data_IF_851517867936
#
_entry.id   IF_851517867936
#
_cell.length_a   1.000
_cell.length_b   1.000
_cell.length_c   1.000
_cell.angle_alpha   90.00
_cell.angle_beta   90.00
_cell.angle_gamma   90.00
#
_symmetry.space_group_name_H-M   'P 1'
#
loop_
_entity.id
_entity.type
_entity.pdbx_description
1 polymer ?
#
# COMPACT_ATOMS: atom_id res chain seq x y z
N UNK A 1 30.02 -9.51 -21.80
CA UNK A 1 29.51 -10.97 -20.51
C UNK A 1 30.49 -11.46 -19.64
N UNK A 2 31.23 -11.24 -18.48
CA UNK A 2 32.32 -11.85 -18.20
C UNK A 2 32.34 -13.37 -18.58
N UNK A 3 33.32 -13.58 -19.32
CA UNK A 3 33.77 -14.82 -19.80
C UNK A 3 34.46 -15.72 -18.95
N UNK A 4 35.14 -15.44 -17.84
CA UNK A 4 35.80 -16.31 -16.76
C UNK A 4 35.48 -15.93 -15.62
N UNK A 5 34.33 -15.66 -15.16
CA UNK A 5 33.16 -15.65 -14.07
C UNK A 5 33.13 -17.45 -13.94
N UNK A 6 33.95 -17.99 -13.17
CA UNK A 6 33.18 -19.31 -12.39
C UNK A 6 32.99 -19.64 -11.30
N UNK A 7 33.18 -19.00 -10.39
CA UNK A 7 32.61 -19.10 -9.23
C UNK A 7 31.83 -17.99 -8.78
N UNK A 8 30.82 -18.13 -8.23
CA UNK A 8 29.84 -16.81 -7.47
C UNK A 8 29.48 -17.47 -6.46
N UNK A 9 29.35 -16.06 -5.14
CA UNK A 9 28.65 -16.22 -3.79
C UNK A 9 28.01 -15.10 -3.70
N UNK A 10 26.68 -15.44 -3.32
CA UNK A 10 25.02 -14.78 -3.29
C UNK A 10 24.58 -14.84 -1.70
N UNK A 11 25.11 -15.87 -1.24
CA UNK A 11 24.12 -16.34 0.55
C UNK A 11 24.21 -14.69 1.00
N UNK A 12 23.17 -14.28 1.74
CA UNK A 12 23.52 -13.48 2.15
C UNK A 12 22.88 -11.61 1.94
N UNK A 13 22.68 -11.97 0.26
CA UNK A 13 21.87 -11.01 -0.59
C UNK A 13 20.71 -11.24 -0.85
N UNK A 14 19.64 -10.23 -0.59
CA UNK A 14 18.40 -10.40 -0.28
C UNK A 14 17.83 -11.09 -1.75
N UNK A 15 18.57 -10.72 -2.65
CA UNK A 15 18.23 -11.90 -4.37
C UNK A 15 17.78 -13.27 -3.92
N UNK A 16 18.47 -13.85 -2.73
CA UNK A 16 18.28 -15.19 -2.68
C UNK A 16 16.95 -15.27 -1.56
N UNK A 17 16.53 -14.61 -1.37
CA UNK A 17 15.13 -14.78 -0.91
C UNK A 17 13.92 -15.68 -1.71
N UNK A 18 14.14 -15.69 -2.84
CA UNK A 18 12.87 -16.37 -3.98
C UNK A 18 13.43 -17.58 -3.98
N UNK A 19 12.98 -18.84 -3.93
CA UNK A 19 13.31 -20.19 -4.39
C UNK A 19 13.53 -20.43 -5.81
N UNK A 20 13.34 -19.71 -6.83
CA UNK A 20 13.88 -20.22 -7.87
C UNK A 20 15.06 -19.23 -8.47
N UNK A 21 15.70 -18.39 -7.56
CA UNK A 21 16.48 -17.72 -7.96
C UNK A 21 17.83 -18.01 -8.46
N UNK A 22 18.53 -19.64 -7.78
CA UNK A 22 19.62 -20.33 -8.09
C UNK A 22 19.32 -20.72 -9.51
N UNK A 23 18.08 -21.24 -10.02
CA UNK A 23 17.44 -21.57 -11.49
C UNK A 23 17.81 -20.67 -12.09
N UNK A 24 17.44 -19.49 -11.93
CA UNK A 24 17.49 -18.18 -12.45
C UNK A 24 18.86 -17.93 -13.11
N UNK A 25 19.61 -17.57 -11.98
CA UNK A 25 21.33 -17.15 -11.78
C UNK A 25 22.03 -18.57 -12.53
N UNK A 26 21.56 -20.08 -12.80
CA UNK A 26 22.47 -20.99 -13.38
C UNK A 26 22.03 -20.74 -15.10
N UNK A 27 20.92 -20.25 -15.38
CA UNK A 27 20.17 -20.50 -16.72
C UNK A 27 21.16 -18.80 -17.39
N UNK A 28 21.08 -17.66 -16.31
CA UNK A 28 21.49 -16.51 -17.03
C UNK A 28 23.13 -16.55 -17.18
N UNK A 29 24.02 -17.24 -17.02
CA UNK A 29 25.42 -17.71 -16.66
C UNK A 29 25.96 -18.89 -17.20
N UNK A 30 25.55 -19.68 -17.93
CA UNK A 30 25.98 -20.76 -18.63
C UNK A 30 27.48 -20.81 -18.11
N UNK A 31 28.00 -20.01 -18.16
CA UNK A 31 29.93 -20.44 -17.48
C UNK A 31 29.98 -20.66 -16.33
N UNK A 32 28.85 -20.47 -15.21
CA UNK A 32 29.66 -20.47 -13.72
C UNK A 32 29.48 -21.73 -13.39
N UNK A 33 30.79 -22.32 -12.90
CA UNK A 33 30.85 -23.95 -12.04
C UNK A 33 30.53 -23.95 -10.80
N UNK A 34 30.34 -22.91 -10.20
CA UNK A 34 30.00 -23.53 -8.94
C UNK A 34 29.38 -21.60 -8.32
N UNK A 35 28.36 -22.20 -7.65
CA UNK A 35 27.24 -21.13 -7.09
C UNK A 35 27.40 -21.50 -5.74
N UNK A 36 27.43 -20.55 -4.52
CA UNK A 36 27.78 -20.44 -3.16
C UNK A 36 28.31 -21.60 -2.58
N UNK A 37 29.17 -22.28 -3.16
CA UNK A 37 30.28 -23.74 -2.80
C UNK A 37 29.51 -24.36 -3.32
N UNK A 38 28.72 -24.52 -3.75
CA UNK A 38 28.20 -26.04 -4.61
C UNK A 38 27.99 -26.12 -6.31
N UNK A 39 29.01 -27.32 -6.64
CA UNK A 39 28.95 -27.60 -8.36
C UNK A 39 27.72 -26.88 -8.72
N UNK A 40 27.61 -26.31 -9.75
CA UNK A 40 26.42 -26.59 -10.38
C UNK A 40 26.21 -27.87 -11.74
N UNK A 41 25.34 -28.48 -11.59
CA UNK A 41 25.70 -30.20 -12.17
C UNK A 41 24.74 -29.74 -13.44
N UNK A 42 24.76 -30.71 -14.47
CA UNK A 42 24.35 -30.59 -15.80
C UNK A 42 23.12 -30.82 -15.75
N UNK A 43 22.33 -31.81 -14.90
CA UNK A 43 20.80 -31.50 -14.35
C UNK A 43 19.87 -30.08 -13.46
N UNK A 44 20.66 -29.72 -12.80
CA UNK A 44 20.14 -28.34 -12.67
C UNK A 44 20.05 -27.44 -14.05
N UNK A 45 21.39 -27.47 -14.66
CA UNK A 45 21.19 -26.65 -16.08
C UNK A 45 20.21 -26.83 -16.55
N UNK A 46 19.97 -28.32 -17.27
CA UNK A 46 18.27 -28.77 -18.12
C UNK A 46 17.11 -28.59 -17.23
N UNK A 47 17.35 -28.35 -16.28
CA UNK A 47 15.54 -28.18 -15.22
C UNK A 47 16.08 -26.69 -15.59
N UNK A 48 16.72 -26.17 -15.34
CA UNK A 48 17.19 -24.19 -14.95
C UNK A 48 16.33 -23.80 -16.61
N UNK A 49 16.91 -24.24 -17.76
CA UNK A 49 16.18 -24.45 -18.57
C UNK A 49 15.00 -24.42 -19.27
N UNK A 50 14.46 -25.37 -18.29
CA UNK A 50 13.14 -25.45 -18.90
C UNK A 50 11.73 -24.69 -17.96
N UNK A 51 12.68 -24.58 -16.82
CA UNK A 51 11.86 -23.62 -16.19
C UNK A 51 11.88 -22.22 -17.18
N UNK A 52 12.70 -21.97 -17.35
CA UNK A 52 12.65 -20.55 -17.85
C UNK A 52 12.05 -20.47 -19.13
N UNK A 53 12.68 -21.79 -19.85
CA UNK A 53 11.38 -21.93 -21.26
C UNK A 53 9.87 -21.76 -20.86
N UNK A 54 9.62 -22.52 -20.08
CA UNK A 54 8.14 -22.40 -19.63
C UNK A 54 7.83 -20.72 -19.18
N UNK A 55 8.42 -20.11 -18.71
CA UNK A 55 7.90 -18.73 -17.82
C UNK A 55 7.82 -18.86 -16.14
N UNK A 56 8.17 -19.69 -15.83
CA UNK A 56 7.50 -19.97 -14.46
C UNK A 56 7.93 -19.26 -13.70
N UNK A 57 9.90 -18.96 -13.92
CA UNK A 57 10.48 -18.45 -13.12
C UNK A 57 10.44 -16.94 -12.76
N UNK A 58 10.54 -16.28 -14.38
CA UNK A 58 9.80 -14.74 -14.23
C UNK A 58 8.67 -14.58 -13.90
N UNK A 59 7.95 -15.68 -14.44
CA UNK A 59 6.11 -15.62 -13.39
C UNK A 59 6.47 -15.19 -12.06
N UNK A 60 7.10 -15.87 -11.52
CA UNK A 60 7.39 -16.18 -10.03
C UNK A 60 7.83 -15.12 -9.54
N UNK A 61 9.21 -14.62 -10.05
CA UNK A 61 10.12 -13.48 -9.61
C UNK A 61 9.03 -12.36 -9.44
N UNK A 62 8.27 -12.07 -10.75
CA UNK A 62 7.04 -11.09 -10.67
C UNK A 62 6.35 -10.69 -9.94
N UNK A 63 5.98 -11.71 -9.37
CA UNK A 63 4.69 -12.07 -8.52
C UNK A 63 4.99 -11.58 -7.08
N UNK A 64 6.51 -12.32 -6.38
CA UNK A 64 7.32 -12.16 -5.07
C UNK A 64 7.45 -10.39 -5.46
N UNK A 65 7.89 -10.07 -6.69
CA UNK A 65 8.25 -7.93 -6.33
C UNK A 65 7.15 -7.33 -6.32
N UNK A 66 5.95 -7.57 -6.94
CA UNK A 66 4.83 -7.16 -6.69
C UNK A 66 4.20 -7.35 -5.08
N UNK A 67 4.45 -8.60 -4.55
CA UNK A 67 4.01 -8.79 -3.39
C UNK A 67 4.75 -7.85 -1.85
N UNK A 68 5.96 -7.76 -2.67
CA UNK A 68 7.11 -7.05 -1.67
C UNK A 68 7.50 -5.32 -1.55
N UNK A 69 7.00 -5.09 -2.79
CA UNK A 69 5.93 -3.70 -3.47
C UNK A 69 5.24 -3.32 -2.03
N UNK A 70 3.87 -4.33 -2.39
CA UNK A 70 2.42 -4.00 -1.72
C UNK A 70 2.47 -4.45 -0.24
N UNK A 71 3.44 -5.21 0.24
CA UNK A 71 3.83 -4.90 1.89
C UNK A 71 4.45 -3.66 1.95
N UNK A 72 5.96 -3.02 1.55
CA UNK A 72 6.41 -1.85 1.51
C UNK A 72 5.21 -0.89 1.66
N UNK A 73 4.39 -0.67 0.78
CA UNK A 73 3.11 0.32 0.93
C UNK A 73 2.22 0.00 1.63
N UNK A 74 1.91 -1.24 2.58
CA UNK A 74 1.08 -1.41 3.58
C UNK A 74 1.64 -0.79 4.62
N UNK A 75 2.96 -1.37 4.57
CA UNK A 75 3.54 -1.07 6.29
C UNK A 75 4.23 0.55 6.22
N UNK A 76 4.30 1.32 5.25
CA UNK A 76 4.13 2.35 5.09
C UNK A 76 3.36 3.24 5.59
N UNK A 77 2.21 3.01 5.02
CA UNK A 77 0.73 3.37 5.04
C UNK A 77 0.17 3.33 6.79
N UNK A 78 0.60 2.12 7.40
CA UNK A 78 0.27 1.81 8.59
C UNK A 78 1.27 2.77 9.74
N UNK A 79 2.52 3.15 9.21
CA UNK A 79 3.39 3.74 9.83
C UNK A 79 2.93 5.10 10.15
N UNK A 80 2.60 5.49 9.11
CA UNK A 80 1.87 6.94 8.94
C UNK A 80 0.50 7.35 9.52
N UNK A 81 -0.63 6.45 8.98
CA UNK A 81 -1.71 5.99 10.06
C UNK A 81 -1.25 6.30 11.62
N UNK A 82 -0.38 5.57 11.96
CA UNK A 82 -0.48 5.39 13.53
C UNK A 82 0.89 6.87 13.97
N UNK A 83 1.55 7.39 13.24
CA UNK A 83 2.07 8.86 12.99
C UNK A 83 0.95 10.04 13.35
N UNK A 84 0.19 9.63 12.46
CA UNK A 84 -1.23 11.16 11.92
C UNK A 84 -1.85 10.83 13.74
N UNK A 85 -2.38 9.66 13.54
CA UNK A 85 -3.34 9.34 15.29
C UNK A 85 -2.32 9.00 16.54
N UNK A 86 -1.44 9.78 16.32
CA UNK A 86 -0.16 9.34 17.72
C UNK A 86 -0.89 10.54 18.54
N UNK A 87 0.02 10.52 19.94
CA UNK A 87 -0.84 11.53 21.18
C UNK A 87 0.29 12.76 21.45
N UNK A 88 0.64 13.24 19.82
CA UNK A 88 1.44 14.59 19.80
C UNK A 88 0.72 15.75 20.05
N UNK A 89 1.22 16.87 20.42
CA UNK A 89 1.07 18.36 20.85
C UNK A 89 -0.10 18.65 19.78
N UNK A 90 0.64 18.62 18.39
CA UNK A 90 0.19 18.98 17.08
C UNK A 90 -1.23 18.44 16.64
N UNK A 91 -1.45 16.96 17.20
CA UNK A 91 -2.24 16.37 16.43
C UNK A 91 -3.52 16.54 17.59
N UNK A 92 -3.19 16.69 19.35
CA UNK A 92 -3.79 17.36 20.45
C UNK A 92 -4.70 18.63 20.06
N UNK A 93 -3.79 19.53 19.24
CA UNK A 93 -4.48 20.76 19.22
C UNK A 93 -5.28 20.49 17.86
N UNK A 94 -4.65 19.72 16.82
CA UNK A 94 -5.91 19.87 15.55
C UNK A 94 -7.30 19.07 15.94
N UNK A 95 -7.26 18.06 16.79
CA UNK A 95 -8.56 17.80 17.31
C UNK A 95 -9.39 18.54 18.29
N UNK A 96 -8.92 19.77 18.77
CA UNK A 96 -9.48 21.07 19.88
C UNK A 96 -9.98 21.50 18.61
N UNK A 97 -8.93 21.94 17.36
CA UNK A 97 -9.37 22.82 16.68
C UNK A 97 -10.86 22.11 15.76
N UNK A 98 -10.54 20.80 15.43
CA UNK A 98 -11.98 20.13 14.75
C UNK A 98 -13.51 20.05 15.35
N UNK A 99 -12.97 19.97 16.85
CA UNK A 99 -14.49 19.32 17.81
C UNK A 99 -14.87 21.15 17.96
N UNK A 100 -14.33 22.11 17.56
CA UNK A 100 -14.34 23.48 17.49
C UNK A 100 -15.76 23.84 16.72
N UNK A 101 -14.89 23.27 15.42
CA UNK A 101 -15.23 23.71 13.86
C UNK A 101 -17.03 23.13 13.92
N UNK A 102 -16.60 21.60 14.49
CA UNK A 102 -18.07 21.04 14.55
C UNK A 102 -19.19 21.70 15.25
N UNK A 103 -18.58 22.32 16.67
CA UNK A 103 -19.59 22.78 17.61
C UNK A 103 -19.96 24.04 16.88
N UNK A 104 -19.09 24.80 15.84
CA UNK A 104 -19.85 25.70 15.14
C UNK A 104 -21.11 25.83 14.42
N UNK A 105 -20.76 24.21 13.41
CA UNK A 105 -21.51 23.94 12.65
C UNK A 105 -22.53 23.65 12.81
N UNK A 106 -22.69 22.47 13.92
CA UNK A 106 -23.88 22.35 14.61
C UNK A 106 -24.89 23.06 15.20
N UNK A 107 -24.49 24.82 15.55
CA UNK A 107 -25.10 25.62 15.98
C UNK A 107 -25.14 26.41 14.66
N UNK A 108 -24.96 26.45 14.05
CA UNK A 108 -25.30 27.15 12.39
C UNK A 108 -26.29 26.93 12.14
N UNK A 109 -26.40 25.40 12.13
CA UNK A 109 -27.58 24.44 11.39
C UNK A 109 -28.39 24.35 12.48
N UNK A 110 -28.40 24.10 13.79
CA UNK A 110 -29.62 24.31 14.52
C UNK A 110 -30.48 25.98 14.28
N UNK A 111 -29.76 26.77 14.28
CA UNK A 111 -30.05 28.65 14.34
C UNK A 111 -30.73 28.51 13.22
N UNK A 112 -30.06 27.54 11.91
CA UNK A 112 -31.20 27.90 10.33
C UNK A 112 -32.26 26.92 10.18
N UNK A 113 -32.53 26.09 11.56
CA UNK A 113 -33.79 25.19 11.38
C UNK A 113 -34.96 25.74 12.62
N UNK A 114 -34.59 26.69 13.14
CA UNK A 114 -34.98 27.69 13.91
C UNK A 114 -35.34 28.11 13.14
N UNK A 115 -35.10 29.11 12.61
CA UNK A 115 -35.56 30.74 11.83
C UNK A 115 -36.84 29.93 10.39
N UNK A 116 -36.34 28.88 9.96
CA UNK A 116 -36.85 28.42 8.80
C UNK A 116 -38.51 27.60 9.41
N UNK A 117 -38.43 27.44 10.74
CA UNK A 117 -39.61 26.97 11.34
C UNK A 117 -40.50 28.09 11.80
N UNK A 118 -39.81 29.17 12.42
CA UNK A 118 -40.33 30.14 12.78
C UNK A 118 -40.77 31.42 11.56
N UNK A 119 -40.44 31.15 10.52
CA UNK A 119 -40.56 31.99 9.11
C UNK A 119 -42.13 31.03 8.33
N UNK A 120 -41.84 30.04 8.75
CA UNK A 120 -43.27 29.15 7.81
C UNK A 120 -44.58 28.99 8.92
N UNK A 121 -44.33 29.54 10.42
CA UNK A 121 -45.81 29.64 11.50
C UNK A 121 -46.07 30.98 11.41
N UNK A 122 -45.33 32.05 10.81
CA UNK A 122 -45.83 33.00 10.59
C UNK A 122 -46.43 33.45 9.11
N UNK A 123 -45.71 32.51 7.97
CA UNK A 123 -46.21 32.42 7.07
C UNK A 123 -47.66 31.94 7.00
N UNK A 124 -48.18 30.68 7.52
CA UNK A 124 -49.22 29.82 8.25
C UNK A 124 -50.21 31.43 8.68
N UNK A 125 -49.86 31.63 10.00
CA UNK A 125 -50.61 32.12 10.56
C UNK A 125 -50.95 33.61 9.78
N UNK A 126 -50.53 34.18 9.09
CA UNK A 126 -51.10 35.26 8.05
C UNK A 126 -51.43 35.09 6.72
N UNK A 127 -51.77 33.57 6.07
CA UNK A 127 -52.22 32.73 5.44
C UNK A 127 -53.83 32.66 6.49
N UNK A 128 -53.82 31.84 7.31
CA UNK A 128 -55.28 31.44 7.85
C UNK A 128 -56.09 33.11 8.20
N UNK A 129 -55.19 34.74 8.37
CA UNK A 129 -55.82 35.71 8.85
C UNK A 129 -56.31 36.49 7.77
N UNK A 130 -55.96 35.74 6.42
CA UNK A 130 -56.25 36.21 5.34
C UNK A 130 -57.78 35.46 4.80
N UNK A 131 -57.31 34.17 5.27
CA UNK A 131 -59.28 33.14 4.80
C UNK A 131 -60.38 33.55 5.99
N UNK A 132 -59.82 34.17 6.98
CA UNK A 132 -61.02 34.80 7.75
C UNK A 132 -61.84 36.10 8.00
N UNK A 133 -60.93 37.01 6.66
CA UNK A 133 -61.84 38.13 6.39
C UNK A 133 -62.89 38.27 4.93
#
# INVERSE_FOLDING_TARGET
MNEKLEDLYLMGNPCTEWDGWRAYVIYHLPQLRQLDGKTVTPTERIESERLYRRGSLRKELLSKIKQKEEKERERQQSKKETSETAYTRENRKKMYLDMAKVRRRRRRQTKGTRKTKEEKREEEKEEEMKISR
#
